data_IF_795058967545
#
_entry.id   IF_795058967545
#
_cell.length_a   1.000
_cell.length_b   1.000
_cell.length_c   1.000
_cell.angle_alpha   90.00
_cell.angle_beta   90.00
_cell.angle_gamma   90.00
#
_symmetry.space_group_name_H-M   'P 1'
#
loop_
_entity.id
_entity.type
_entity.pdbx_description
1 polymer ?
#
# COMPACT_ATOMS: atom_id res chain seq x y z
N UNK A 1 31.87 -3.16 3.81
CA UNK A 1 30.49 -3.08 4.07
C UNK A 1 29.99 -1.75 3.55
N UNK A 2 29.11 -1.66 3.10
CA UNK A 2 28.15 -0.67 2.54
C UNK A 2 27.08 0.03 3.49
N UNK A 3 26.98 -0.25 4.72
CA UNK A 3 26.45 0.41 5.82
C UNK A 3 24.86 0.08 5.50
N UNK A 4 24.45 -1.02 5.08
CA UNK A 4 23.00 -1.33 4.63
C UNK A 4 22.74 -2.15 5.97
N UNK A 5 21.48 -2.09 6.18
CA UNK A 5 20.73 -3.01 7.38
C UNK A 5 20.13 -3.63 6.27
N UNK A 6 19.41 -5.09 6.95
CA UNK A 6 18.65 -6.23 6.71
C UNK A 6 17.25 -6.05 6.90
N UNK A 7 16.54 -5.72 6.17
CA UNK A 7 14.56 -5.88 6.50
C UNK A 7 14.38 -7.01 5.89
N UNK A 8 13.05 -7.67 6.81
CA UNK A 8 12.33 -9.11 6.57
C UNK A 8 10.73 -8.67 6.63
N UNK A 9 10.00 -9.46 6.44
CA UNK A 9 8.83 -9.76 6.16
C UNK A 9 8.13 -10.13 5.53
N UNK A 10 6.47 -10.47 6.06
CA UNK A 10 5.71 -11.22 5.40
C UNK A 10 5.80 -11.79 3.56
N UNK A 11 5.59 -12.82 3.66
CA UNK A 11 4.78 -12.89 1.82
C UNK A 11 3.28 -12.45 1.78
N UNK A 12 2.35 -12.82 2.29
CA UNK A 12 1.30 -12.07 2.36
C UNK A 12 1.24 -10.67 2.70
N UNK A 13 0.38 -10.17 2.25
CA UNK A 13 0.41 -8.23 2.59
C UNK A 13 -0.89 -8.35 2.06
N UNK A 14 -1.49 -7.13 2.79
CA UNK A 14 -2.61 -6.21 1.88
C UNK A 14 -2.24 -5.50 0.86
N UNK A 15 -3.11 -5.17 0.17
CA UNK A 15 -3.24 -4.31 -1.28
C UNK A 15 -2.43 -2.76 -0.63
N UNK A 16 -3.20 -2.00 0.57
CA UNK A 16 -2.73 -0.98 1.38
C UNK A 16 -1.43 -1.25 1.45
N UNK A 17 -0.50 -1.89 1.50
CA UNK A 17 1.16 -1.74 1.53
C UNK A 17 1.74 -2.23 0.70
N UNK A 18 0.93 -3.43 -0.29
CA UNK A 18 1.77 -3.68 -1.61
C UNK A 18 1.38 -2.81 -2.26
N UNK A 19 0.29 -1.87 -2.83
CA UNK A 19 -0.53 -0.94 -3.59
C UNK A 19 -0.16 0.70 -3.49
N UNK A 20 -0.96 0.71 -2.59
CA UNK A 20 -1.98 1.77 -1.98
C UNK A 20 -0.97 2.77 -1.17
N UNK A 21 -0.37 2.11 -0.39
CA UNK A 21 0.91 3.21 0.45
C UNK A 21 1.99 3.44 -0.75
N UNK A 22 1.69 2.76 -1.59
CA UNK A 22 3.21 3.00 -2.70
C UNK A 22 2.43 4.15 -3.91
N UNK A 23 1.55 4.67 -3.09
CA UNK A 23 0.72 5.60 -4.48
C UNK A 23 0.35 4.98 -5.70
N UNK A 24 0.34 3.56 -5.97
CA UNK A 24 0.07 3.24 -7.57
C UNK A 24 -1.62 3.32 -7.30
N UNK A 25 -2.40 3.74 -8.48
CA UNK A 25 -3.35 3.96 -8.14
C UNK A 25 -4.38 2.25 -8.62
N UNK A 26 -5.57 2.31 -8.01
CA UNK A 26 -6.31 1.05 -8.13
C UNK A 26 -6.85 0.40 -9.08
N UNK A 27 -6.44 1.05 -10.80
CA UNK A 27 -7.09 0.61 -11.49
C UNK A 27 -6.16 0.55 -12.73
N UNK A 28 -4.93 0.55 -12.12
CA UNK A 28 -3.33 0.04 -12.51
C UNK A 28 -3.52 -1.44 -12.39
N UNK A 29 -3.16 -1.93 -14.26
CA UNK A 29 -3.36 -3.21 -14.38
C UNK A 29 -2.55 -4.08 -13.82
N UNK A 30 -1.85 -3.97 -13.06
CA UNK A 30 -0.50 -4.57 -12.09
C UNK A 30 -1.65 -5.54 -11.12
N UNK A 31 -2.74 -4.42 -10.89
CA UNK A 31 -3.35 -4.91 -9.83
C UNK A 31 -4.62 -5.92 -10.33
N UNK A 32 -4.57 -6.46 -11.99
CA UNK A 32 -5.68 -7.40 -12.04
C UNK A 32 -5.46 -8.81 -11.49
N UNK A 33 -6.34 -9.57 -11.50
CA UNK A 33 -6.27 -11.02 -10.81
C UNK A 33 -5.29 -11.79 -12.27
N UNK A 34 -5.28 -11.32 -12.59
CA UNK A 34 -4.12 -12.02 -14.12
C UNK A 34 -2.99 -11.88 -13.61
N UNK A 35 -2.55 -10.99 -13.25
CA UNK A 35 -0.93 -10.41 -12.91
C UNK A 35 -0.72 -10.60 -11.70
N UNK A 36 -1.76 -10.20 -10.16
CA UNK A 36 -1.60 -10.75 -9.02
C UNK A 36 -2.45 -11.90 -8.54
N UNK A 37 -1.72 -12.07 -7.76
CA UNK A 37 -2.33 -13.48 -6.55
C UNK A 37 -2.98 -13.23 -4.85
N UNK A 38 -4.28 -13.18 -5.47
CA UNK A 38 -5.11 -12.66 -4.11
C UNK A 38 -5.58 -13.69 -3.72
N UNK A 39 -5.15 -13.50 -2.22
CA UNK A 39 -6.36 -14.90 -1.17
C UNK A 39 -7.39 -14.08 -0.83
N UNK A 40 -8.25 -15.15 -0.06
CA UNK A 40 -9.30 -15.21 0.85
C UNK A 40 -9.01 -14.37 1.87
N UNK A 41 -9.91 -13.36 2.50
CA UNK A 41 -9.64 -13.05 3.70
C UNK A 41 -9.79 -11.54 3.93
N UNK A 42 -9.75 -10.72 4.63
CA UNK A 42 -9.58 -9.32 4.66
C UNK A 42 -8.30 -9.21 5.62
N UNK A 43 -8.07 -7.89 5.52
CA UNK A 43 -6.68 -7.83 6.24
C UNK A 43 -7.39 -6.61 7.18
N UNK A 44 -7.02 -6.79 8.55
CA UNK A 44 -7.42 -5.73 9.84
C UNK A 44 -6.47 -4.93 9.60
N UNK A 45 -6.88 -3.75 10.09
CA UNK A 45 -5.40 -2.39 9.79
C UNK A 45 -4.40 -2.43 10.90
N UNK A 46 -3.52 -2.99 10.30
CA UNK A 46 -2.51 -2.14 11.77
C UNK A 46 -1.80 -1.31 11.38
N UNK A 47 -2.02 -0.07 11.29
CA UNK A 47 -2.11 1.42 11.02
C UNK A 47 -2.91 1.82 11.58
N UNK A 48 -3.46 2.92 12.16
CA UNK A 48 -3.89 3.93 12.66
C UNK A 48 -5.19 4.50 10.99
N UNK A 49 -6.46 4.61 11.26
CA UNK A 49 -7.59 4.54 10.30
C UNK A 49 -7.20 5.93 9.76
N UNK A 50 -6.48 6.88 10.23
CA UNK A 50 -6.34 8.24 9.77
C UNK A 50 -4.90 8.09 8.74
N UNK A 51 -4.36 6.84 9.17
CA UNK A 51 -2.94 6.85 7.93
C UNK A 51 -4.06 6.30 6.45
N UNK A 52 -4.77 5.49 6.94
CA UNK A 52 -5.30 4.79 5.43
C UNK A 52 -6.60 6.41 5.10
N UNK A 53 -7.17 7.16 5.60
CA UNK A 53 -7.82 7.65 5.22
C UNK A 53 -7.41 8.99 4.26
N UNK A 54 -5.84 9.40 4.90
CA UNK A 54 -4.79 10.31 4.24
C UNK A 54 -4.23 9.49 3.19
N UNK A 55 -4.07 8.21 2.70
CA UNK A 55 -3.96 7.50 1.63
C UNK A 55 -4.86 7.61 0.51
N UNK A 56 -6.23 7.85 0.56
CA UNK A 56 -7.43 7.41 -0.09
C UNK A 56 -7.40 8.97 -0.20
N UNK A 57 -7.01 10.31 0.69
CA UNK A 57 -7.76 11.23 0.30
C UNK A 57 -6.81 12.06 -0.95
N UNK A 58 -5.37 11.47 -0.60
CA UNK A 58 -4.10 11.71 -1.38
C UNK A 58 -3.84 10.70 -2.83
N UNK A 59 -5.03 9.75 -2.74
CA UNK A 59 -5.44 9.15 -4.04
C UNK A 59 -6.68 9.78 -5.09
N UNK A 60 -7.64 10.25 -3.96
CA UNK A 60 -8.52 11.09 -4.79
C UNK A 60 -8.06 12.52 -5.19
N UNK A 61 -7.70 13.13 -4.28
CA UNK A 61 -7.95 14.66 -4.84
C UNK A 61 -6.47 15.21 -4.37
N UNK A 62 -5.75 14.60 -3.80
CA UNK A 62 -4.12 14.85 -3.74
C UNK A 62 -3.97 15.03 -2.30
N UNK A 63 -4.98 15.46 -1.75
CA UNK A 63 -5.12 15.93 -0.12
C UNK A 63 -3.98 17.13 0.37
N UNK A 64 -3.62 17.44 1.00
CA UNK A 64 -2.47 18.35 1.89
C UNK A 64 -0.81 18.15 0.85
N UNK A 65 -0.77 17.99 -0.13
CA UNK A 65 0.62 17.12 -1.17
C UNK A 65 0.70 18.20 -2.13
N UNK A 66 -0.37 19.22 -2.80
CA UNK A 66 -0.14 19.74 -3.84
C UNK A 66 0.15 19.36 -5.21
N UNK A 67 -0.18 17.46 -5.06
CA UNK A 67 -0.72 17.12 -6.42
C UNK A 67 -2.64 17.09 -6.40
N UNK A 68 -2.93 16.81 -7.84
CA UNK A 68 -4.24 16.42 -7.73
C UNK A 68 -4.82 15.21 -7.23
N UNK A 69 -4.08 14.20 -7.51
CA UNK A 69 -4.28 13.00 -6.84
C UNK A 69 -4.46 11.94 -8.34
N UNK A 70 -4.74 11.22 -8.18
CA UNK A 70 -5.71 10.23 -9.55
C UNK A 70 -6.82 10.65 -9.71
N UNK A 71 -7.38 11.38 -9.23
CA UNK A 71 -9.34 11.56 -8.91
C UNK A 71 -9.76 10.16 -8.65
N UNK A 72 -11.08 10.46 -9.08
CA UNK A 72 -12.74 8.82 -9.03
C UNK A 72 -12.43 8.38 -7.55
N UNK A 73 -13.14 7.32 -7.33
CA UNK A 73 -13.57 6.88 -6.01
C UNK A 73 -12.48 5.84 -5.61
N UNK A 74 -12.04 5.42 -4.64
CA UNK A 74 -11.03 5.05 -3.83
C UNK A 74 -11.62 4.12 -2.67
N UNK A 75 -11.62 2.44 -3.47
CA UNK A 75 -12.30 1.70 -2.70
C UNK A 75 -11.54 0.93 -1.33
N UNK A 76 -11.80 1.67 -0.10
CA UNK A 76 -11.37 0.95 1.34
C UNK A 76 -11.35 -1.04 1.26
N UNK A 77 -12.32 -1.40 0.27
CA UNK A 77 -12.65 -3.10 0.16
C UNK A 77 -11.15 -3.60 -0.55
N UNK A 78 -10.97 -3.16 -1.69
CA UNK A 78 -10.00 -3.24 -2.35
C UNK A 78 -8.36 -2.81 -1.66
N UNK A 79 -8.44 -2.18 -0.76
CA UNK A 79 -7.42 -1.64 0.29
C UNK A 79 -7.24 -2.84 1.22
N UNK A 80 -8.21 -3.64 1.52
CA UNK A 80 -7.96 -4.60 2.52
C UNK A 80 -7.71 -6.41 1.92
N UNK A 81 -7.96 -5.78 0.63
CA UNK A 81 -7.63 -7.27 0.13
C UNK A 81 -5.86 -7.77 0.35
N UNK A 82 -6.36 -9.07 0.68
CA UNK A 82 -4.96 -9.95 0.64
C UNK A 82 -4.53 -10.57 -0.20
N UNK A 83 -3.27 -10.52 -0.47
CA UNK A 83 -2.15 -11.04 -1.66
C UNK A 83 -1.12 -11.77 -1.40
N UNK A 84 -0.19 -12.34 -2.61
CA UNK A 84 0.77 -12.73 -2.28
C UNK A 84 1.61 -11.27 -2.74
N UNK A 85 2.27 -11.14 -2.09
CA UNK A 85 3.34 -9.65 -2.68
C UNK A 85 3.75 -10.06 -3.78
N UNK A 86 4.07 -8.79 -4.77
CA UNK A 86 4.05 -8.94 -6.21
C UNK A 86 5.65 -8.15 -6.11
N UNK A 87 6.25 -7.51 -4.69
CA UNK A 87 7.41 -6.64 -5.22
C UNK A 87 8.13 -6.80 -3.78
N UNK A 88 9.10 -6.20 -3.03
CA UNK A 88 9.67 -6.03 -2.54
C UNK A 88 9.94 -4.77 -1.19
N UNK A 89 9.46 -4.05 -2.35
CA UNK A 89 9.30 -2.34 -2.11
C UNK A 89 8.23 -2.17 -1.09
N UNK A 90 7.15 -3.46 -1.04
CA UNK A 90 6.68 -2.72 -0.08
C UNK A 90 6.45 -3.23 1.69
N UNK A 91 7.83 -3.67 1.43
CA UNK A 91 8.58 -4.26 2.64
C UNK A 91 9.34 -2.97 2.96
N UNK A 92 9.81 -1.94 2.38
CA UNK A 92 10.10 -0.67 3.00
C UNK A 92 9.50 0.11 2.87
N UNK A 93 8.32 0.36 2.51
CA UNK A 93 7.10 1.26 2.58
C UNK A 93 6.62 1.12 4.45
N UNK A 94 7.05 -0.13 4.75
CA UNK A 94 6.26 -0.52 6.20
C UNK A 94 7.33 -0.37 6.85
N UNK A 95 8.62 -0.47 6.66
CA UNK A 95 9.74 -0.33 7.52
C UNK A 95 9.98 1.09 7.35
N UNK A 96 9.44 2.12 6.52
CA UNK A 96 9.83 3.40 6.76
C UNK A 96 8.20 4.49 7.61
N UNK A 97 7.48 3.73 7.62
CA UNK A 97 6.09 3.34 8.18
C UNK A 97 6.47 3.76 9.43
N UNK A 98 6.75 2.48 10.18
CA UNK A 98 7.23 1.81 11.69
C UNK A 98 8.52 3.22 11.92
N UNK A 99 9.23 3.47 11.18
CA UNK A 99 11.01 4.02 11.48
C UNK A 99 10.70 5.46 10.64
N UNK A 100 9.81 6.50 10.91
CA UNK A 100 9.54 7.77 10.43
C UNK A 100 10.78 9.21 10.72
N UNK A 101 11.67 8.56 11.13
CA UNK A 101 12.94 9.01 11.65
C UNK A 101 13.97 8.86 11.34
N UNK A 102 14.17 7.57 10.98
CA UNK A 102 15.80 7.30 10.61
C UNK A 102 15.77 7.72 8.59
#
# INVERSE_FOLDING_TARGET
QMGFTEISGDFVQPAFWNMDALFTPQDHPARDLQDTLYLEGEWVPDVPDEVVDRVRRVHEDGGDTGSRGWGGEFSIEETRRLLLRTHTTSMTIQYLAEHPRE
#
